data_IF_942102336275
#
_entry.id   IF_942102336275
#
_cell.length_a   1.000
_cell.length_b   1.000
_cell.length_c   1.000
_cell.angle_alpha   90.00
_cell.angle_beta   90.00
_cell.angle_gamma   90.00
#
_symmetry.space_group_name_H-M   'P 1'
#
loop_
_entity.id
_entity.type
_entity.pdbx_description
1 polymer ?
#
# COMPACT_ATOMS: atom_id res chain seq x y z
N UNK A 1 -5.67 -51.93 40.90
CA UNK A 1 -5.68 -51.96 42.07
C UNK A 1 -4.38 -52.05 42.90
N UNK A 2 -4.34 -50.16 43.39
CA UNK A 2 -3.02 -49.91 43.71
C UNK A 2 -3.60 -48.63 44.59
N UNK A 3 -4.15 -48.76 45.95
CA UNK A 3 -4.27 -47.11 46.31
C UNK A 3 -2.77 -46.82 46.77
N UNK A 4 -2.16 -45.49 46.88
CA UNK A 4 -1.48 -44.92 47.61
C UNK A 4 -1.75 -43.19 48.03
N UNK A 5 -1.90 -43.22 49.17
CA UNK A 5 -3.12 -41.37 49.67
C UNK A 5 -2.25 -40.50 49.77
N UNK A 6 -2.82 -39.48 49.15
CA UNK A 6 -2.36 -37.86 49.63
C UNK A 6 -1.50 -37.34 50.71
N UNK A 7 -1.28 -36.21 50.53
CA UNK A 7 -1.41 -35.25 51.14
C UNK A 7 -1.73 -34.01 50.71
N UNK A 8 -2.67 -33.14 50.41
CA UNK A 8 -3.18 -31.83 50.75
C UNK A 8 -1.55 -30.66 51.33
N UNK A 9 -0.87 -30.37 50.92
CA UNK A 9 -0.40 -28.63 51.44
C UNK A 9 -1.11 -27.85 50.68
N UNK A 10 -1.64 -26.74 51.42
CA UNK A 10 -1.68 -24.98 51.15
C UNK A 10 -0.46 -24.33 51.41
N UNK A 11 -0.28 -23.69 50.44
CA UNK A 11 0.76 -22.56 50.41
C UNK A 11 0.64 -21.97 48.59
N UNK A 12 0.38 -20.88 47.93
CA UNK A 12 1.28 -20.16 47.20
C UNK A 12 0.26 -18.95 47.01
N UNK A 13 0.15 -18.13 48.15
CA UNK A 13 -0.07 -16.69 48.38
C UNK A 13 1.29 -15.76 47.43
N UNK A 14 0.67 -15.11 45.84
CA UNK A 14 1.92 -14.27 45.63
C UNK A 14 2.83 -14.60 44.92
N UNK A 15 2.80 -14.41 43.72
CA UNK A 15 4.35 -14.20 42.85
C UNK A 15 3.84 -14.23 41.36
N UNK A 16 2.80 -13.47 40.56
CA UNK A 16 2.37 -13.42 39.04
C UNK A 16 2.25 -12.13 39.10
N UNK A 17 2.42 -10.91 39.46
CA UNK A 17 2.23 -9.48 38.65
C UNK A 17 3.17 -9.06 38.43
N UNK A 18 4.42 -9.42 39.18
CA UNK A 18 6.15 -8.84 38.87
C UNK A 18 6.47 -9.25 37.25
N UNK A 19 5.47 -10.22 36.42
CA UNK A 19 6.87 -10.72 35.36
C UNK A 19 5.97 -10.33 34.46
N UNK A 20 4.98 -9.53 33.86
CA UNK A 20 4.34 -8.87 32.56
C UNK A 20 4.74 -7.68 32.15
N UNK A 21 5.07 -7.15 33.11
CA UNK A 21 5.56 -5.68 33.69
C UNK A 21 7.29 -5.26 33.10
N UNK A 22 8.17 -6.40 33.47
CA UNK A 22 9.08 -6.53 33.43
C UNK A 22 9.79 -6.74 31.55
N UNK A 23 8.75 -7.88 31.47
CA UNK A 23 8.65 -7.98 30.13
C UNK A 23 7.99 -7.47 29.07
N UNK A 24 7.24 -6.20 29.32
CA UNK A 24 7.20 -5.43 28.38
C UNK A 24 7.71 -4.25 28.90
N UNK A 25 8.39 -3.75 29.28
CA UNK A 25 9.78 -3.00 29.48
C UNK A 25 10.63 -3.64 28.74
N UNK A 26 11.60 -5.16 29.13
CA UNK A 26 12.12 -5.37 28.03
C UNK A 26 12.27 -5.47 26.48
N UNK A 27 10.81 -5.91 25.99
CA UNK A 27 10.34 -5.57 24.65
C UNK A 27 10.73 -4.11 23.98
N UNK A 28 10.18 -3.24 24.68
CA UNK A 28 10.48 -1.53 24.46
C UNK A 28 11.93 -1.30 24.64
N UNK A 29 13.06 -1.70 25.56
CA UNK A 29 13.99 -1.76 25.88
C UNK A 29 15.16 -1.82 24.57
N UNK A 30 14.75 -2.88 23.73
CA UNK A 30 15.43 -3.32 23.37
C UNK A 30 15.45 -3.37 21.80
N UNK A 31 15.01 -2.20 21.18
CA UNK A 31 15.15 -1.61 20.09
C UNK A 31 16.37 -1.13 19.73
N UNK A 32 17.64 -1.65 19.13
CA UNK A 32 18.80 -0.68 19.18
C UNK A 32 18.80 0.29 18.20
N UNK A 33 18.62 1.46 19.30
CA UNK A 33 18.89 2.44 18.43
C UNK A 33 19.38 3.08 17.95
N UNK A 34 19.79 2.97 16.34
CA UNK A 34 20.50 3.71 15.43
C UNK A 34 19.76 4.89 15.19
N UNK A 35 21.14 6.06 16.32
CA UNK A 35 20.91 7.60 16.34
C UNK A 35 20.79 8.43 15.18
N UNK A 36 19.81 8.83 14.69
CA UNK A 36 19.47 9.85 13.82
C UNK A 36 19.62 11.36 14.55
N UNK A 37 20.82 11.73 13.82
CA UNK A 37 21.34 12.99 14.33
C UNK A 37 20.12 13.63 13.75
N UNK A 38 19.38 15.08 14.32
CA UNK A 38 18.39 15.85 13.76
C UNK A 38 19.10 17.04 14.30
N UNK A 39 19.73 17.51 12.79
CA UNK A 39 20.21 18.86 12.64
C UNK A 39 19.48 19.27 11.30
N UNK A 40 18.18 19.64 11.39
CA UNK A 40 17.39 20.27 10.39
C UNK A 40 15.71 20.46 10.88
N UNK A 41 15.34 21.62 10.96
CA UNK A 41 14.18 21.90 11.47
C UNK A 41 13.07 21.79 10.48
N UNK A 42 13.73 22.31 8.90
CA UNK A 42 12.40 22.26 8.23
C UNK A 42 11.39 21.00 7.59
N UNK A 43 11.79 20.05 7.80
CA UNK A 43 11.03 18.54 7.54
C UNK A 43 9.22 18.15 8.19
N UNK A 44 9.21 19.20 9.25
CA UNK A 44 7.97 18.28 10.24
C UNK A 44 6.57 18.37 9.14
N UNK A 45 6.32 19.34 8.39
CA UNK A 45 5.34 19.31 8.32
C UNK A 45 4.75 18.27 7.15
N UNK A 46 5.30 17.53 6.33
CA UNK A 46 5.37 16.65 5.47
C UNK A 46 4.66 15.29 5.88
N UNK A 47 4.32 15.36 7.71
CA UNK A 47 3.76 14.13 8.02
C UNK A 47 2.73 13.97 8.13
N UNK A 48 1.93 14.98 7.63
CA UNK A 48 0.76 14.93 7.89
C UNK A 48 -0.06 14.74 6.43
N UNK A 49 0.93 14.65 5.53
CA UNK A 49 0.68 14.39 3.90
C UNK A 49 1.02 12.72 3.66
N UNK A 50 1.46 11.62 4.67
CA UNK A 50 1.99 10.56 4.09
C UNK A 50 1.22 9.29 3.70
N UNK A 51 -0.02 9.17 3.82
CA UNK A 51 -1.45 8.24 3.39
C UNK A 51 -1.20 7.97 1.95
N UNK A 52 -0.66 8.60 1.06
CA UNK A 52 -0.81 8.77 -0.31
C UNK A 52 0.78 8.63 -1.41
N UNK A 53 1.72 8.90 0.06
CA UNK A 53 3.29 8.74 -1.02
C UNK A 53 3.80 7.34 -0.58
N UNK A 54 3.53 6.44 0.77
CA UNK A 54 3.85 5.29 0.54
C UNK A 54 3.59 4.40 -0.45
N UNK A 55 2.20 4.59 -1.16
CA UNK A 55 2.15 3.70 -2.67
C UNK A 55 3.38 4.47 -3.47
N UNK A 56 3.60 5.50 -3.59
CA UNK A 56 5.10 6.08 -3.82
C UNK A 56 6.57 6.08 -4.02
N UNK A 57 6.20 5.75 -2.42
CA UNK A 57 7.79 5.41 -1.96
C UNK A 57 8.13 3.87 -2.50
N UNK A 58 7.32 2.63 -2.32
CA UNK A 58 7.43 1.47 -2.86
C UNK A 58 7.64 1.83 -4.58
N UNK A 59 7.01 2.33 -5.34
CA UNK A 59 7.57 3.25 -6.87
C UNK A 59 9.05 3.57 -6.89
N UNK A 60 9.96 3.78 -5.16
CA UNK A 60 11.02 5.05 -5.47
C UNK A 60 12.05 3.73 -5.35
N UNK A 61 11.68 2.68 -4.02
CA UNK A 61 12.43 1.72 -3.64
C UNK A 61 13.07 1.36 -4.96
N UNK A 62 12.63 0.42 -5.29
CA UNK A 62 12.29 -0.24 -6.72
C UNK A 62 13.64 0.13 -7.74
N UNK A 63 13.36 2.23 -7.87
CA UNK A 63 13.89 2.60 -8.48
C UNK A 63 15.71 2.63 -8.52
N UNK A 64 15.72 2.84 -7.02
CA UNK A 64 17.78 2.91 -5.97
C UNK A 64 18.26 1.78 -6.11
N UNK A 65 17.44 0.85 -6.08
CA UNK A 65 18.77 -0.94 -6.17
C UNK A 65 18.87 -0.80 -8.19
N UNK A 66 18.65 -0.53 -8.69
CA UNK A 66 19.01 -0.66 -10.31
C UNK A 66 19.89 0.14 -11.14
N UNK A 67 20.86 1.12 -10.05
CA UNK A 67 21.82 1.68 -10.50
C UNK A 67 22.79 0.71 -11.49
N UNK A 68 23.10 0.05 -11.62
CA UNK A 68 24.20 -0.99 -12.51
C UNK A 68 23.74 -1.77 -13.15
N UNK A 69 23.10 -1.14 -14.28
CA UNK A 69 22.64 -1.77 -15.20
C UNK A 69 21.69 -0.72 -16.57
N UNK A 70 22.12 -0.30 -17.21
CA UNK A 70 21.59 0.66 -18.21
C UNK A 70 20.04 0.21 -19.25
N UNK A 71 19.09 0.63 -18.39
CA UNK A 71 17.92 0.56 -19.68
C UNK A 71 17.15 1.58 -18.99
N UNK A 72 16.22 2.44 -19.36
CA UNK A 72 15.90 3.47 -18.77
C UNK A 72 13.90 3.11 -17.98
N UNK A 73 13.85 3.04 -16.88
CA UNK A 73 12.53 2.97 -15.85
C UNK A 73 10.93 3.45 -16.54
N UNK A 74 10.45 2.55 -16.56
CA UNK A 74 8.76 2.56 -16.76
C UNK A 74 8.09 2.97 -15.90
N UNK A 75 8.11 4.52 -16.30
CA UNK A 75 7.07 5.94 -15.62
C UNK A 75 6.91 6.79 -16.02
N UNK A 76 6.43 6.79 -17.86
CA UNK A 76 5.81 8.07 -18.66
C UNK A 76 4.62 7.64 -18.68
N UNK A 77 3.37 8.33 -17.84
CA UNK A 77 2.28 8.56 -18.61
C UNK A 77 2.42 9.42 -19.87
N UNK A 78 2.87 8.62 -20.90
CA UNK A 78 2.87 10.17 -22.21
C UNK A 78 1.27 9.60 -22.19
N UNK A 79 0.62 10.30 -22.62
CA UNK A 79 -0.59 10.38 -23.31
C UNK A 79 -1.28 10.03 -23.77
N UNK A 80 -1.89 8.91 -24.06
CA UNK A 80 -2.15 8.34 -24.74
C UNK A 80 -3.76 8.85 -25.26
N UNK A 81 -3.76 9.38 -26.05
CA UNK A 81 -5.12 10.43 -26.67
C UNK A 81 -5.70 9.74 -27.55
N UNK A 82 -7.11 9.45 -26.71
CA UNK A 82 -7.75 8.53 -27.42
C UNK A 82 -7.61 8.11 -29.09
N UNK A 83 -8.04 6.91 -29.73
CA UNK A 83 -7.99 6.72 -30.56
C UNK A 83 -9.07 6.11 -30.70
N UNK A 84 -10.43 6.31 -29.62
CA UNK A 84 -11.73 5.69 -30.41
C UNK A 84 -12.60 6.98 -31.05
N UNK A 85 -12.57 6.94 -32.07
CA UNK A 85 -13.40 7.52 -33.26
C UNK A 85 -12.41 9.16 -33.80
N UNK A 86 -11.08 8.31 -34.56
CA UNK A 86 -11.31 9.23 -35.46
C UNK A 86 -12.44 9.12 -37.13
N UNK A 87 -13.08 9.83 -36.71
CA UNK A 87 -13.96 10.42 -37.38
C UNK A 87 -13.62 10.92 -39.04
N UNK A 88 -14.69 10.02 -39.85
CA UNK A 88 -14.28 9.40 -41.07
C UNK A 88 -14.50 10.50 -42.05
N UNK A 89 -13.81 11.67 -41.99
CA UNK A 89 -13.80 12.44 -43.52
C UNK A 89 -13.73 11.47 -44.54
N UNK A 90 -14.31 11.75 -45.47
CA UNK A 90 -14.31 10.95 -46.55
C UNK A 90 -13.33 11.52 -47.33
N UNK A 91 -11.94 11.28 -47.49
CA UNK A 91 -11.04 10.97 -48.58
C UNK A 91 -10.44 9.38 -48.29
N UNK A 92 -10.06 8.86 -49.60
CA UNK A 92 -9.59 7.53 -49.76
C UNK A 92 -8.03 7.55 -49.70
N UNK A 93 -7.42 7.79 -48.36
CA UNK A 93 -6.10 7.32 -48.21
C UNK A 93 -5.93 5.99 -48.81
N UNK A 94 -5.07 5.80 -50.45
CA UNK A 94 -4.63 4.78 -50.81
C UNK A 94 -4.26 4.03 -49.82
N UNK A 95 -4.32 2.68 -49.47
CA UNK A 95 -3.24 1.97 -49.00
C UNK A 95 -1.95 1.53 -49.55
N UNK A 96 -0.47 2.16 -49.29
CA UNK A 96 0.11 1.52 -49.98
C UNK A 96 0.69 -0.01 -49.89
N UNK A 97 1.10 -0.86 -50.88
CA UNK A 97 1.26 -1.98 -50.54
C UNK A 97 2.90 -1.97 -50.58
N UNK A 98 3.22 -2.32 -49.57
CA UNK A 98 5.12 -2.70 -49.59
C UNK A 98 5.78 -3.23 -49.27
N UNK A 99 5.81 -4.35 -50.04
CA UNK A 99 6.91 -5.75 -49.83
C UNK A 99 7.91 -5.53 -48.60
N UNK A 100 8.82 -4.72 -48.70
CA UNK A 100 9.81 -4.47 -47.13
C UNK A 100 9.84 -4.02 -46.17
N UNK A 101 10.05 -4.62 -44.92
CA UNK A 101 9.45 -4.73 -44.11
C UNK A 101 10.12 -3.17 -43.37
N UNK A 102 10.97 -3.08 -43.59
CA UNK A 102 11.76 -1.38 -43.55
C UNK A 102 11.26 -0.26 -44.10
N UNK A 103 11.05 -0.62 -45.10
CA UNK A 103 9.98 0.59 -45.67
C UNK A 103 8.71 0.67 -45.64
N UNK A 104 7.75 -0.12 -44.94
CA UNK A 104 6.40 -0.46 -44.72
C UNK A 104 6.44 0.32 -43.37
N UNK A 105 7.70 0.28 -42.26
CA UNK A 105 8.26 0.93 -40.86
C UNK A 105 7.89 2.34 -41.11
N UNK A 106 8.75 2.50 -42.44
CA UNK A 106 9.06 4.26 -42.43
C UNK A 106 7.63 4.77 -43.50
N UNK A 107 7.06 4.48 -43.60
CA UNK A 107 5.84 4.45 -44.34
C UNK A 107 4.66 4.66 -43.35
N UNK A 108 4.50 4.15 -42.07
CA UNK A 108 4.07 3.94 -40.76
C UNK A 108 4.33 4.98 -40.21
N UNK A 109 5.63 5.48 -39.68
CA UNK A 109 6.44 6.55 -39.58
C UNK A 109 6.13 7.91 -39.90
N UNK A 110 5.85 7.84 -41.35
CA UNK A 110 4.94 9.05 -41.75
C UNK A 110 3.43 9.25 -41.92
N UNK A 111 2.71 8.27 -41.06
CA UNK A 111 1.56 8.09 -40.62
C UNK A 111 0.50 7.45 -42.03
N UNK A 112 1.19 7.06 -42.63
CA UNK A 112 0.64 6.37 -44.27
C UNK A 112 0.18 4.70 -43.86
N UNK A 113 -0.93 4.57 -44.36
CA UNK A 113 -2.11 3.37 -44.08
C UNK A 113 -1.15 2.40 -45.04
N UNK A 114 -0.54 1.68 -44.61
CA UNK A 114 0.50 0.81 -45.39
C UNK A 114 -0.39 -1.12 -45.14
N UNK A 115 -0.38 -1.68 -46.54
CA UNK A 115 -1.08 -3.38 -46.36
C UNK A 115 -0.09 -4.11 -45.68
N UNK A 116 -0.49 -4.60 -44.14
CA UNK A 116 0.45 -5.47 -43.90
C UNK A 116 0.37 -6.93 -44.16
N UNK A 117 -0.53 -7.55 -44.75
CA UNK A 117 -1.22 -8.62 -45.03
C UNK A 117 0.14 -9.32 -46.34
N UNK A 118 0.56 -8.20 -46.70
CA UNK A 118 1.61 -8.55 -48.21
C UNK A 118 2.85 -9.74 -46.83
N UNK A 119 2.75 -9.13 -45.89
CA UNK A 119 4.54 -9.85 -44.72
C UNK A 119 3.14 -11.36 -44.33
N UNK A 120 3.38 -12.36 -45.46
CA UNK A 120 2.53 -13.70 -45.35
C UNK A 120 3.55 -14.55 -44.14
N UNK A 121 4.84 -14.46 -44.73
CA UNK A 121 6.04 -15.81 -44.12
C UNK A 121 5.92 -15.58 -42.05
N UNK A 122 6.67 -16.25 -41.65
CA UNK A 122 6.64 -15.99 -40.14
C UNK A 122 7.91 -15.02 -40.73
N UNK A 123 9.20 -15.69 -41.20
CA UNK A 123 10.70 -14.59 -41.13
C UNK A 123 9.77 -12.98 -41.77
N UNK A 124 9.19 -12.97 -42.46
CA UNK A 124 8.63 -11.44 -42.88
C UNK A 124 8.04 -10.89 -41.41
N UNK A 125 7.06 -11.45 -40.84
CA UNK A 125 6.97 -10.74 -40.33
C UNK A 125 7.49 -10.65 -38.63
N UNK A 126 8.67 -11.21 -39.07
CA UNK A 126 9.62 -11.60 -37.65
C UNK A 126 10.75 -10.17 -37.75
N UNK A 127 10.90 -9.98 -39.17
CA UNK A 127 11.62 -8.59 -39.85
C UNK A 127 11.08 -7.48 -39.69
N UNK A 128 9.81 -7.05 -39.96
CA UNK A 128 8.69 -6.72 -39.91
C UNK A 128 8.43 -5.81 -38.60
N UNK A 129 8.74 -6.81 -37.70
CA UNK A 129 8.91 -6.36 -36.11
C UNK A 129 9.98 -5.64 -35.42
N UNK A 130 11.29 -6.54 -36.28
CA UNK A 130 12.52 -5.53 -36.18
C UNK A 130 13.23 -4.90 -35.98
N UNK A 131 12.32 -4.45 -37.60
CA UNK A 131 12.50 -2.82 -38.28
C UNK A 131 11.57 -1.84 -37.52
N UNK A 132 10.44 -2.47 -36.99
CA UNK A 132 9.39 -1.45 -35.89
C UNK A 132 10.36 -1.22 -34.31
N UNK A 133 10.98 -2.45 -33.65
CA UNK A 133 11.81 -2.38 -32.78
C UNK A 133 13.31 -1.17 -33.21
N UNK A 134 13.50 -1.23 -34.33
CA UNK A 134 14.66 -0.48 -34.32
C UNK A 134 14.38 1.27 -35.06
N UNK A 135 13.13 1.28 -35.35
CA UNK A 135 12.58 3.26 -35.00
C UNK A 135 12.10 3.61 -33.51
N UNK A 136 12.23 2.95 -32.93
CA UNK A 136 12.03 3.22 -31.12
C UNK A 136 10.95 4.05 -31.12
N UNK A 137 9.75 3.39 -32.09
CA UNK A 137 8.51 4.23 -31.83
C UNK A 137 7.32 3.75 -31.36
N UNK A 138 6.78 3.75 -30.48
CA UNK A 138 6.03 3.17 -30.04
C UNK A 138 4.50 2.67 -30.57
N UNK A 139 4.33 4.02 -31.01
CA UNK A 139 3.00 3.95 -32.13
C UNK A 139 2.71 2.91 -33.02
N UNK A 140 4.02 2.57 -33.82
CA UNK A 140 4.37 1.56 -34.53
C UNK A 140 4.35 0.37 -34.31
N UNK A 141 5.18 0.49 -33.49
CA UNK A 141 5.24 -1.24 -32.40
C UNK A 141 4.03 -1.54 -32.37
N UNK A 142 3.11 -0.92 -31.01
CA UNK A 142 1.88 -1.19 -31.31
C UNK A 142 1.03 -1.62 -32.45
N UNK A 143 0.74 -0.78 -33.12
CA UNK A 143 0.14 -0.88 -34.54
C UNK A 143 0.61 -2.32 -35.33
N UNK A 144 2.26 -3.01 -35.20
CA UNK A 144 2.86 -3.97 -35.90
C UNK A 144 2.25 -4.76 -34.78
N UNK A 145 2.55 -4.82 -33.36
CA UNK A 145 1.88 -5.88 -32.50
C UNK A 145 0.44 -6.23 -32.83
N UNK A 146 -0.34 -5.49 -32.92
CA UNK A 146 -1.95 -5.80 -33.13
C UNK A 146 -1.76 -6.72 -34.63
N UNK A 147 -1.58 -6.11 -35.75
CA UNK A 147 -1.52 -7.01 -36.70
C UNK A 147 -0.65 -8.12 -36.47
N UNK A 148 0.42 -8.52 -35.94
CA UNK A 148 0.74 -9.93 -35.07
C UNK A 148 0.01 -10.99 -34.63
N UNK A 149 -0.39 -10.21 -33.40
CA UNK A 149 -1.86 -10.86 -32.73
C UNK A 149 -2.71 -11.58 -33.29
N UNK A 150 -3.67 -10.84 -34.25
CA UNK A 150 -4.46 -11.55 -35.40
C UNK A 150 -3.94 -12.63 -36.57
N UNK A 151 -2.79 -12.70 -36.71
CA UNK A 151 -2.39 -13.65 -37.98
C UNK A 151 -0.91 -14.53 -37.44
N UNK A 152 -0.86 -14.20 -36.02
CA UNK A 152 0.46 -15.42 -35.92
C UNK A 152 -0.25 -16.12 -34.64
N UNK A 153 0.16 -17.64 -33.94
CA UNK A 153 -0.61 -18.27 -33.02
C UNK A 153 -0.04 -17.22 -31.45
N UNK A 154 -0.48 -16.97 -30.42
CA UNK A 154 -0.68 -16.53 -29.22
C UNK A 154 1.11 -16.73 -28.91
N UNK A 155 1.19 -18.60 -28.82
CA UNK A 155 2.64 -18.75 -28.47
C UNK A 155 3.70 -18.56 -29.08
N UNK A 156 3.54 -18.63 -30.05
CA UNK A 156 4.59 -18.27 -31.70
C UNK A 156 4.98 -16.79 -31.08
N UNK A 157 3.59 -16.16 -31.05
CA UNK A 157 3.96 -14.47 -30.82
C UNK A 157 4.80 -14.00 -29.23
N UNK A 158 4.15 -15.06 -28.35
CA UNK A 158 5.01 -14.66 -26.59
C UNK A 158 6.25 -15.09 -27.07
N UNK A 159 7.01 -16.18 -27.38
CA UNK A 159 7.71 -16.99 -27.29
C UNK A 159 8.95 -15.83 -28.49
N UNK A 160 8.61 -15.40 -29.73
CA UNK A 160 9.17 -14.25 -30.54
C UNK A 160 9.42 -13.11 -29.46
N UNK A 161 8.32 -12.30 -28.82
CA UNK A 161 8.22 -11.41 -28.02
C UNK A 161 9.24 -11.80 -26.58
N UNK A 162 9.22 -12.80 -26.07
CA UNK A 162 10.82 -13.18 -25.21
C UNK A 162 12.06 -12.73 -25.31
N UNK A 163 11.96 -12.27 -26.90
CA UNK A 163 14.15 -12.44 -27.27
C UNK A 163 13.61 -11.17 -27.79
N UNK A 164 13.03 -10.37 -27.69
CA UNK A 164 13.02 -8.30 -27.79
C UNK A 164 12.32 -8.04 -26.42
N UNK A 165 12.85 -7.48 -25.05
CA UNK A 165 12.69 -7.11 -24.11
C UNK A 165 11.41 -5.27 -24.54
N UNK A 166 12.15 -4.53 -25.42
CA UNK A 166 11.69 -3.47 -25.63
C UNK A 166 10.06 -3.60 -26.32
N UNK A 167 9.88 -4.58 -27.13
CA UNK A 167 8.37 -5.33 -27.64
C UNK A 167 7.58 -5.86 -26.38
N UNK A 168 8.16 -6.55 -25.80
CA UNK A 168 7.74 -6.96 -24.53
C UNK A 168 6.69 -6.47 -23.87
N UNK A 169 7.27 -5.11 -23.22
CA UNK A 169 6.53 -4.13 -22.85
C UNK A 169 5.39 -3.45 -23.20
N UNK A 170 5.42 -3.18 -24.72
CA UNK A 170 4.29 -2.61 -25.55
C UNK A 170 3.36 -3.54 -25.52
N UNK A 171 3.57 -5.21 -25.62
CA UNK A 171 2.61 -6.45 -25.77
C UNK A 171 1.85 -6.19 -24.28
N UNK A 172 2.41 -5.99 -23.15
CA UNK A 172 1.76 -5.61 -22.04
C UNK A 172 1.32 -4.82 -22.01
N UNK A 173 1.59 -3.31 -22.23
CA UNK A 173 0.52 -2.38 -22.87
C UNK A 173 -0.89 -2.36 -23.17
N UNK A 174 -0.47 -3.34 -24.45
CA UNK A 174 -1.64 -3.96 -25.45
C UNK A 174 -2.32 -4.35 -24.72
N UNK A 175 -2.37 -5.71 -24.12
CA UNK A 175 -3.17 -6.44 -23.57
C UNK A 175 -3.78 -5.95 -22.20
N UNK A 176 -3.06 -4.92 -21.46
CA UNK A 176 -3.80 -3.97 -20.39
C UNK A 176 -4.80 -2.84 -21.06
N UNK A 177 -4.42 -2.52 -22.06
CA UNK A 177 -5.16 -1.33 -22.58
C UNK A 177 -6.76 -1.97 -23.16
N UNK A 178 -6.56 -3.50 -23.83
CA UNK A 178 -7.53 -4.40 -24.12
C UNK A 178 -8.22 -5.45 -22.94
N UNK A 179 -8.01 -5.04 -21.65
CA UNK A 179 -8.61 -5.37 -20.91
C UNK A 179 -8.42 -7.19 -20.17
N UNK A 180 -7.56 -7.47 -20.85
CA UNK A 180 -6.46 -8.66 -20.67
C UNK A 180 -5.76 -9.06 -19.64
N UNK A 181 -6.15 -8.33 -18.55
CA UNK A 181 -5.14 -8.64 -17.02
C UNK A 181 -4.71 -9.70 -16.93
N UNK A 182 -5.30 -11.03 -17.10
CA UNK A 182 -4.31 -11.94 -16.91
C UNK A 182 -3.77 -12.99 -17.35
N UNK A 183 -3.83 -12.08 -19.18
CA UNK A 183 -2.41 -12.26 -20.51
C UNK A 183 -1.56 -11.61 -20.02
N UNK A 184 -1.69 -10.60 -19.47
CA UNK A 184 -0.23 -9.78 -18.94
C UNK A 184 0.31 -10.29 -18.22
N UNK A 185 -0.28 -10.79 -16.88
CA UNK A 185 0.32 -11.51 -16.09
C UNK A 185 1.00 -12.65 -16.45
N UNK A 186 0.43 -13.60 -17.02
CA UNK A 186 0.79 -14.89 -17.46
C UNK A 186 2.11 -14.63 -18.34
N UNK A 187 2.21 -13.52 -19.55
CA UNK A 187 3.15 -12.84 -19.87
C UNK A 187 4.53 -12.55 -19.51
N UNK A 188 3.88 -11.70 -18.32
CA UNK A 188 5.33 -11.15 -17.19
C UNK A 188 5.55 -12.28 -17.10
N UNK A 189 5.11 -13.08 -15.83
CA UNK A 189 5.29 -14.42 -15.44
C UNK A 189 6.44 -15.56 -16.12
N UNK A 190 6.07 -15.72 -17.84
CA UNK A 190 6.83 -16.04 -18.66
C UNK A 190 7.55 -16.12 -18.34
N UNK A 191 8.28 -14.35 -18.72
CA UNK A 191 9.37 -14.03 -18.68
C UNK A 191 10.14 -13.65 -17.45
N UNK A 192 9.94 -13.95 -16.62
CA UNK A 192 10.39 -14.54 -14.81
C UNK A 192 10.15 -12.60 -14.18
N UNK A 193 9.24 -11.80 -14.63
CA UNK A 193 9.06 -10.58 -14.43
C UNK A 193 7.89 -10.70 -13.19
N UNK A 194 8.26 -11.37 -12.23
CA UNK A 194 7.11 -11.70 -11.31
C UNK A 194 6.47 -10.17 -10.18
N UNK A 195 7.33 -9.10 -10.25
CA UNK A 195 7.27 -8.23 -9.32
C UNK A 195 6.12 -7.31 -10.20
N UNK A 196 6.87 -7.11 -11.55
CA UNK A 196 5.71 -6.57 -12.36
C UNK A 196 3.96 -7.21 -12.83
N UNK A 197 4.07 -8.47 -13.02
CA UNK A 197 3.16 -9.36 -12.44
C UNK A 197 2.40 -9.36 -11.41
N UNK A 198 2.83 -9.28 -10.54
CA UNK A 198 2.01 -9.01 -9.19
C UNK A 198 1.82 -7.81 -8.72
N UNK A 199 2.55 -6.45 -9.45
CA UNK A 199 1.64 -5.25 -8.93
C UNK A 199 0.39 -4.77 -10.08
N UNK A 200 0.77 -5.79 -11.26
CA UNK A 200 -0.89 -5.63 -12.23
C UNK A 200 -1.48 -6.30 -11.69
N UNK A 201 -1.47 -7.73 -11.19
CA UNK A 201 -2.70 -8.58 -10.43
C UNK A 201 -3.00 -7.22 -8.83
N UNK A 202 -2.27 -7.05 -8.35
CA UNK A 202 -2.69 -6.12 -6.93
C UNK A 202 -3.23 -5.32 -7.55
N UNK A 203 -3.10 -4.19 -8.69
CA UNK A 203 -4.04 -3.05 -9.10
C UNK A 203 -5.40 -3.93 -9.64
N UNK A 204 -5.29 -4.71 -9.88
CA UNK A 204 -6.68 -5.12 -10.53
C UNK A 204 -7.41 -5.65 -9.23
N UNK A 205 -7.00 -6.11 -8.30
CA UNK A 205 -7.79 -6.44 -6.75
C UNK A 205 -7.83 -5.35 -6.85
N UNK A 206 -7.61 -4.25 -6.54
CA UNK A 206 -7.71 -2.81 -5.85
C UNK A 206 -9.36 -2.40 -6.44
N UNK A 207 -9.06 -2.56 -7.91
CA UNK A 207 -10.48 -2.00 -8.81
C UNK A 207 -11.89 -2.80 -8.10
N UNK A 208 -12.04 -3.87 -7.90
CA UNK A 208 -12.71 -5.00 -6.99
C UNK A 208 -13.50 -3.96 -5.83
N UNK A 209 -14.92 -4.28 -6.18
CA UNK A 209 -15.65 -3.58 -5.32
C UNK A 209 -16.20 -4.45 -3.87
N UNK A 210 -16.09 -5.61 -3.86
CA UNK A 210 -16.54 -6.90 -3.09
C UNK A 210 -15.25 -6.78 -2.13
N UNK A 211 -15.19 -6.69 -1.15
CA UNK A 211 -13.96 -6.85 -0.17
C UNK A 211 -13.47 -8.33 0.39
N UNK A 212 -14.98 -9.14 0.52
CA UNK A 212 -14.36 -10.75 0.31
C UNK A 212 -13.64 -11.11 -0.41
N UNK A 213 -14.09 -10.69 -1.91
CA UNK A 213 -13.44 -11.05 -3.26
C UNK A 213 -11.65 -10.42 -3.08
N UNK A 214 -11.70 -8.59 -2.60
CA UNK A 214 -10.24 -8.48 -2.54
C UNK A 214 -9.72 -9.41 -1.65
N UNK A 215 -10.01 -9.50 -0.37
CA UNK A 215 -9.33 -10.18 0.11
C UNK A 215 -9.02 -12.29 0.28
N UNK A 216 -9.67 -12.71 -0.93
CA UNK A 216 -9.43 -13.76 -1.33
C UNK A 216 -8.51 -13.91 -2.20
N UNK A 217 -8.43 -12.90 -3.31
CA UNK A 217 -7.18 -12.64 -4.42
C UNK A 217 -6.28 -11.69 -3.60
N UNK A 218 -6.41 -11.53 -2.83
CA UNK A 218 -4.52 -10.89 -2.05
C UNK A 218 -4.27 -11.78 -1.16
N UNK A 219 -4.83 -13.20 -0.93
CA UNK A 219 -4.03 -14.27 0.04
C UNK A 219 -3.57 -15.15 -0.93
N UNK A 220 -4.79 -15.53 -2.52
CA UNK A 220 -4.56 -16.28 -3.62
C UNK A 220 -2.86 -15.37 -4.53
N UNK A 221 -2.68 -14.49 -4.45
CA UNK A 221 -1.38 -13.29 -4.72
C UNK A 221 -0.31 -13.82 -3.97
N UNK A 222 -0.83 -13.64 -2.45
CA UNK A 222 0.55 -13.82 -1.67
C UNK A 222 0.92 -15.03 -2.08
N UNK A 223 0.12 -16.09 -1.68
CA UNK A 223 0.70 -17.27 -2.09
C UNK A 223 1.39 -18.04 -3.57
N UNK A 224 1.05 -17.05 -4.40
CA UNK A 224 1.37 -17.87 -5.72
C UNK A 224 2.91 -16.87 -6.08
N UNK A 225 2.88 -15.50 -4.97
CA UNK A 225 4.43 -15.11 -5.45
C UNK A 225 5.41 -15.65 -4.53
N UNK A 226 6.48 -15.50 -5.46
CA UNK A 226 7.74 -16.60 -5.38
C UNK A 226 8.77 -15.03 -4.49
N UNK A 227 8.25 -13.66 -4.54
CA UNK A 227 9.10 -12.34 -3.48
C UNK A 227 8.54 -12.78 -2.38
N UNK A 228 9.03 -13.02 -1.04
CA UNK A 228 8.99 -12.84 0.19
C UNK A 228 8.35 -11.74 0.87
N UNK A 229 9.17 -10.59 0.61
CA UNK A 229 8.45 -9.26 0.71
C UNK A 229 7.52 -8.84 0.23
N UNK A 230 7.04 -9.32 -0.97
CA UNK A 230 5.87 -8.95 -2.07
C UNK A 230 4.57 -9.50 -1.61
N UNK A 231 5.19 -10.71 -1.02
CA UNK A 231 4.20 -11.60 -0.73
C UNK A 231 3.51 -11.44 0.76
N UNK A 232 4.40 -11.14 1.56
CA UNK A 232 3.81 -10.55 3.09
C UNK A 232 3.49 -9.43 3.14
N UNK A 233 3.83 -8.45 2.25
CA UNK A 233 3.04 -7.21 1.72
C UNK A 233 1.36 -7.29 1.23
N UNK A 234 1.10 -8.48 0.85
CA UNK A 234 -0.23 -9.11 0.25
C UNK A 234 -0.81 -9.28 1.67
N UNK A 235 -0.44 -10.56 1.95
CA UNK A 235 -0.69 -11.04 2.87
C UNK A 235 -0.97 -10.41 4.38
N UNK A 236 -0.03 -9.37 4.44
CA UNK A 236 -0.80 -8.22 5.35
C UNK A 236 -1.66 -7.37 4.92
N UNK A 237 -1.72 -7.11 3.76
CA UNK A 237 -3.43 -6.34 3.55
C UNK A 237 -4.35 -7.45 3.75
N UNK A 238 -4.14 -8.61 3.18
CA UNK A 238 -5.60 -9.20 3.21
C UNK A 238 -6.05 -9.45 4.90
N UNK A 239 -5.04 -9.59 5.87
CA UNK A 239 -5.50 -9.93 7.30
C UNK A 239 -5.80 -8.05 7.85
N UNK A 240 -5.40 -7.52 7.36
CA UNK A 240 -6.10 -6.22 7.94
C UNK A 240 -7.07 -6.21 7.54
N UNK A 241 -7.68 -6.12 5.91
CA UNK A 241 -9.03 -6.64 5.69
C UNK A 241 -9.89 -6.83 6.24
N UNK A 242 -9.19 -8.54 6.89
CA UNK A 242 -10.09 -9.46 7.67
C UNK A 242 -10.35 -8.77 8.93
N UNK A 243 -9.36 -8.42 9.60
CA UNK A 243 -9.58 -7.27 11.09
C UNK A 243 -10.38 -5.90 11.43
N UNK A 244 -10.71 -5.42 9.83
CA UNK A 244 -11.65 -4.33 9.70
C UNK A 244 -13.24 -4.97 9.73
N UNK A 245 -12.72 -5.90 8.71
CA UNK A 245 -14.24 -6.69 8.85
C UNK A 245 -15.06 -7.10 9.99
N UNK A 246 -13.90 -7.50 10.99
CA UNK A 246 -14.38 -7.89 12.58
C UNK A 246 -14.77 -6.80 13.36
N UNK A 247 -13.64 -5.96 13.04
CA UNK A 247 -14.34 -4.87 14.02
C UNK A 247 -15.83 -3.79 13.65
N UNK A 248 -15.62 -3.82 12.62
CA UNK A 248 -17.10 -3.55 12.26
C UNK A 248 -18.46 -4.12 12.41
N UNK A 249 -18.33 -5.77 12.45
CA UNK A 249 -19.40 -6.37 12.67
C UNK A 249 -19.08 -6.70 14.27
N UNK A 250 -18.40 -6.36 14.97
CA UNK A 250 -18.23 -6.44 16.03
C UNK A 250 -18.95 -4.89 16.71
N UNK A 251 -18.29 -3.61 15.84
CA UNK A 251 -19.41 -2.61 16.60
C UNK A 251 -20.96 -2.43 15.88
N UNK A 252 -21.40 -3.42 15.11
CA UNK A 252 -22.72 -3.71 14.70
C UNK A 252 -23.50 -4.36 15.30
N UNK A 253 -23.04 -5.14 16.40
CA UNK A 253 -23.21 -6.37 17.14
C UNK A 253 -24.29 -5.01 18.33
N UNK A 254 -25.55 -5.29 18.74
CA UNK A 254 -26.77 -4.86 19.38
C UNK A 254 -25.78 -4.80 20.72
N UNK A 255 -25.45 -6.00 21.00
CA UNK A 255 -24.97 -6.68 22.47
C UNK A 255 -23.29 -6.25 22.64
N UNK A 256 -22.87 -5.58 21.63
CA UNK A 256 -20.95 -5.59 21.92
C UNK A 256 -20.94 -4.56 22.45
N UNK A 257 -20.02 -4.68 23.51
CA UNK A 257 -19.16 -3.74 24.85
C UNK A 257 -18.54 -2.51 23.70
N UNK A 258 -18.27 -2.29 22.53
CA UNK A 258 -17.68 -1.86 21.17
C UNK A 258 -18.57 -0.46 21.03
N UNK A 259 -19.56 -0.88 21.36
CA UNK A 259 -20.66 0.67 21.74
C UNK A 259 -19.90 1.54 21.97
N UNK A 260 -19.79 2.52 21.20
CA UNK A 260 -18.47 3.88 21.90
C UNK A 260 -19.41 4.28 22.38
N UNK A 261 -19.08 4.72 24.02
CA UNK A 261 -19.59 5.89 24.28
C UNK A 261 -19.96 6.98 24.30
N UNK A 262 -19.42 7.40 23.64
CA UNK A 262 -19.08 8.70 22.57
C UNK A 262 -19.16 9.30 21.38
N UNK A 263 -20.34 8.46 20.74
CA UNK A 263 -21.18 8.82 19.72
C UNK A 263 -22.22 9.95 19.61
N UNK A 264 -22.51 10.21 21.28
CA UNK A 264 -23.25 11.00 21.61
C UNK A 264 -22.80 11.77 22.31
N UNK A 265 -21.51 12.39 22.53
CA UNK A 265 -21.03 13.08 23.51
C UNK A 265 -19.87 13.60 22.74
N UNK A 266 -19.27 13.62 21.71
CA UNK A 266 -17.60 13.70 21.32
C UNK A 266 -17.87 14.69 20.52
N UNK A 267 -16.57 15.85 20.32
CA UNK A 267 -16.79 16.69 19.08
C UNK A 267 -17.08 16.95 18.33
N UNK A 268 -18.26 17.44 17.72
CA UNK A 268 -18.76 16.96 16.51
C UNK A 268 -17.70 17.60 15.31
N UNK A 269 -17.53 16.10 14.93
CA UNK A 269 -16.34 15.89 13.63
C UNK A 269 -16.96 16.51 12.07
N UNK A 270 -17.02 17.14 12.14
CA UNK A 270 -17.34 17.87 10.77
C UNK A 270 -16.19 17.57 9.86
N UNK A 271 -17.25 17.21 8.83
CA UNK A 271 -16.57 16.01 7.42
C UNK A 271 -14.63 16.92 7.38
N UNK A 272 -14.71 18.36 7.38
CA UNK A 272 -13.26 19.02 7.40
C UNK A 272 -12.11 18.43 8.10
N UNK A 273 -12.63 17.75 9.24
CA UNK A 273 -11.40 17.39 10.47
C UNK A 273 -11.33 16.20 10.29
N UNK A 274 -12.65 15.67 9.94
CA UNK A 274 -12.77 13.92 9.51
C UNK A 274 -11.37 13.22 8.56
N UNK A 275 -11.90 14.56 7.24
CA UNK A 275 -10.67 14.34 6.02
C UNK A 275 -9.26 14.55 6.55
N UNK A 276 -9.24 15.47 6.59
CA UNK A 276 -7.93 16.07 8.09
C UNK A 276 -7.49 15.24 8.53
N UNK A 277 -7.78 14.47 9.49
CA UNK A 277 -6.95 13.29 10.59
C UNK A 277 -7.32 12.23 10.39
N UNK A 278 -7.92 12.05 9.02
CA UNK A 278 -8.58 10.60 8.36
C UNK A 278 -8.52 9.61 9.54
N UNK A 279 -9.85 9.88 9.97
CA UNK A 279 -10.54 9.63 11.43
C UNK A 279 -11.38 8.78 10.77
N UNK A 280 -11.71 7.44 10.36
CA UNK A 280 -12.63 6.69 9.46
C UNK A 280 -14.28 6.78 10.39
N UNK A 281 -15.60 7.04 10.17
CA UNK A 281 -16.55 6.28 10.69
C UNK A 281 -16.73 4.47 10.71
N UNK A 282 -17.49 3.99 11.20
CA UNK A 282 -17.71 2.52 11.43
C UNK A 282 -17.90 2.34 9.77
N UNK A 283 -18.79 2.54 9.34
CA UNK A 283 -18.92 2.06 7.79
C UNK A 283 -18.27 2.27 6.81
N UNK A 284 -17.11 3.12 6.62
CA UNK A 284 -15.85 3.75 6.13
C UNK A 284 -14.81 2.91 6.36
N UNK A 285 -14.86 2.14 7.64
CA UNK A 285 -13.22 1.61 8.50
C UNK A 285 -12.67 -0.04 7.10
N UNK A 286 -13.94 -0.09 6.59
CA UNK A 286 -13.17 -1.42 5.59
C UNK A 286 -12.48 -0.77 4.53
N UNK A 287 -11.40 -1.51 4.19
CA UNK A 287 -10.37 -0.84 2.96
C UNK A 287 -9.25 0.57 3.31
N UNK A 288 -9.64 1.09 4.55
CA UNK A 288 -8.48 2.32 5.26
C UNK A 288 -7.51 1.59 5.47
N UNK A 289 -6.61 3.10 5.17
CA UNK A 289 -5.14 1.94 5.53
C UNK A 289 -5.00 2.00 7.32
N UNK A 290 -4.38 1.23 7.70
CA UNK A 290 -3.61 0.68 9.08
C UNK A 290 -3.89 2.13 9.99
N UNK A 291 -3.13 3.32 9.65
CA UNK A 291 -3.41 4.19 10.27
C UNK A 291 -4.89 4.99 10.71
N UNK A 292 -5.82 4.47 9.64
CA UNK A 292 -6.89 5.59 10.15
C UNK A 292 -7.75 4.12 11.03
N UNK A 293 -7.16 2.84 10.41
CA UNK A 293 -7.81 1.86 11.85
C UNK A 293 -7.73 1.68 13.49
N UNK A 294 -5.92 2.33 13.06
CA UNK A 294 -5.84 2.91 14.57
C UNK A 294 -5.90 4.08 15.19
N UNK A 295 -6.68 5.11 14.65
CA UNK A 295 -7.04 6.13 14.77
C UNK A 295 -8.96 5.58 15.31
N UNK A 296 -9.33 4.86 14.94
CA UNK A 296 -10.61 4.17 14.54
C UNK A 296 -10.53 3.87 16.11
N UNK A 297 -9.42 2.78 16.47
CA UNK A 297 -9.47 1.87 17.68
C UNK A 297 -8.88 3.00 18.58
N UNK A 298 -7.92 3.54 18.96
CA UNK A 298 -8.09 4.86 19.82
C UNK A 298 -9.50 5.58 20.09
N UNK A 299 -10.22 6.04 19.12
CA UNK A 299 -11.14 6.91 19.38
C UNK A 299 -12.41 5.75 20.22
N UNK A 300 -12.68 4.90 19.51
CA UNK A 300 -13.87 3.80 19.91
C UNK A 300 -13.62 2.46 21.05
N UNK A 301 -12.16 2.22 21.13
CA UNK A 301 -11.83 1.47 21.99
C UNK A 301 -10.44 1.33 22.31
N UNK A 302 -10.15 2.41 23.41
CA UNK A 302 -9.09 2.65 24.06
C UNK A 302 -8.09 1.50 24.58
N UNK A 303 -9.11 0.72 25.37
CA UNK A 303 -8.44 -0.69 25.98
C UNK A 303 -7.82 -1.63 24.86
N UNK A 304 -8.49 -1.80 23.65
CA UNK A 304 -7.80 -2.61 22.86
C UNK A 304 -6.74 -2.05 22.54
N UNK A 305 -6.71 -1.11 21.93
CA UNK A 305 -5.57 -0.17 21.70
C UNK A 305 -4.12 -0.30 22.15
N UNK A 306 -4.40 -0.59 23.83
CA UNK A 306 -3.24 -0.79 24.71
C UNK A 306 -3.25 -1.77 25.11
N UNK A 307 -3.79 -2.81 24.90
CA UNK A 307 -3.53 -4.30 25.01
C UNK A 307 -2.63 -5.05 24.03
N UNK A 308 -1.55 -5.53 24.08
CA UNK A 308 -0.55 -5.92 23.33
C UNK A 308 -1.19 -7.29 22.74
N UNK A 309 -2.37 -7.94 22.54
CA UNK A 309 -3.20 -9.27 22.55
C UNK A 309 -3.88 -8.51 21.30
N UNK A 310 -4.40 -7.38 21.22
CA UNK A 310 -4.57 -6.33 20.06
C UNK A 310 -3.69 -6.72 18.97
N UNK A 311 -3.50 -7.62 18.22
CA UNK A 311 -2.92 -8.52 17.15
C UNK A 311 -2.76 -7.18 15.93
N UNK A 312 -3.32 -6.03 15.42
CA UNK A 312 -2.93 -5.27 14.33
C UNK A 312 -1.22 -5.11 14.91
N UNK A 313 -1.15 -4.65 15.88
CA UNK A 313 0.26 -3.77 15.73
C UNK A 313 1.45 -4.39 15.91
N UNK A 314 1.59 -5.80 16.75
CA UNK A 314 2.40 -6.96 16.36
C UNK A 314 2.66 -7.03 14.89
N UNK A 315 1.41 -7.80 14.25
CA UNK A 315 1.45 -8.55 12.99
C UNK A 315 1.83 -7.17 11.85
N UNK A 316 1.63 -6.46 12.60
CA UNK A 316 1.88 -4.89 10.98
C UNK A 316 2.83 -4.35 10.97
N UNK A 317 4.10 -4.35 12.20
CA UNK A 317 5.08 -3.76 12.22
C UNK A 317 5.23 -2.33 12.57
N UNK A 318 3.93 -1.85 12.84
CA UNK A 318 3.67 -0.21 12.82
C UNK A 318 4.75 0.21 13.70
N UNK A 319 5.62 1.63 13.07
CA UNK A 319 6.49 2.23 14.03
C UNK A 319 5.92 3.57 15.26
N UNK A 320 6.63 3.03 16.21
CA UNK A 320 6.25 3.40 17.22
C UNK A 320 5.59 4.85 17.54
N UNK A 321 6.44 5.63 16.39
CA UNK A 321 5.91 7.26 16.14
C UNK A 321 4.49 7.27 15.96
N UNK A 322 4.69 6.61 14.45
CA UNK A 322 2.90 6.44 13.88
C UNK A 322 1.87 6.34 14.34
N UNK A 323 2.22 4.61 15.51
CA UNK A 323 1.54 4.38 16.70
C UNK A 323 0.86 5.85 17.55
N UNK A 324 2.02 6.43 18.35
CA UNK A 324 1.40 7.21 19.22
C UNK A 324 0.80 8.61 18.78
N UNK A 325 0.73 8.96 17.21
CA UNK A 325 0.17 10.12 16.92
C UNK A 325 -0.89 9.38 16.48
N UNK A 326 -1.36 8.22 15.69
CA UNK A 326 -2.42 7.60 15.47
C UNK A 326 -3.53 7.36 17.00
N UNK A 327 -2.80 7.28 18.19
CA UNK A 327 -3.47 7.46 19.25
C UNK A 327 -4.03 8.37 19.70
N UNK A 328 -3.15 9.51 19.59
CA UNK A 328 -3.08 10.95 20.36
C UNK A 328 -4.29 11.52 19.19
N UNK A 329 -4.16 11.52 17.89
CA UNK A 329 -5.57 11.74 17.36
C UNK A 329 -6.47 11.38 17.70
N UNK A 330 -6.54 10.10 17.83
CA UNK A 330 -8.02 9.47 18.29
C UNK A 330 -8.43 9.93 19.31
N UNK A 331 -7.82 10.06 20.14
CA UNK A 331 -8.12 10.70 21.84
C UNK A 331 -8.80 12.17 21.80
N UNK A 332 -7.47 13.18 20.89
CA UNK A 332 -8.11 14.53 20.61
C UNK A 332 -9.65 14.24 20.27
N UNK A 333 -9.53 13.35 19.29
CA UNK A 333 -11.06 13.44 18.72
C UNK A 333 -12.49 13.31 19.69
N UNK A 334 -12.15 12.71 20.57
CA UNK A 334 -13.48 12.45 21.97
C UNK A 334 -12.75 13.01 23.06
N UNK A 335 -11.62 14.14 22.92
CA UNK A 335 -11.59 15.25 24.05
C UNK A 335 -11.34 14.83 25.05
N UNK A 336 -10.44 13.72 24.80
CA UNK A 336 -9.76 13.03 26.21
C UNK A 336 -8.30 12.79 25.90
N UNK A 337 -7.85 14.08 26.19
CA UNK A 337 -6.47 14.49 26.31
C UNK A 337 -5.37 13.97 27.50
N UNK A 338 -6.20 13.63 28.72
CA UNK A 338 -5.44 13.05 29.81
C UNK A 338 -4.95 11.93 29.12
N UNK A 339 -5.63 11.39 28.62
CA UNK A 339 -4.98 9.72 27.77
C UNK A 339 -4.28 9.65 27.06
N UNK A 340 -3.40 10.89 26.60
CA UNK A 340 -2.33 11.12 25.32
C UNK A 340 -1.16 11.05 26.84
N UNK A 341 -1.69 11.70 27.66
CA UNK A 341 -0.23 11.64 28.49
C UNK A 341 0.52 10.38 28.42
N UNK A 342 -0.02 9.26 29.50
CA UNK A 342 0.39 8.32 29.39
C UNK A 342 1.40 7.27 28.69
N UNK A 343 0.69 7.25 27.39
CA UNK A 343 1.05 6.90 26.53
C UNK A 343 2.37 7.53 25.40
N UNK A 344 2.55 8.84 25.57
CA UNK A 344 3.26 9.83 24.59
C UNK A 344 4.35 10.16 25.50
N UNK A 345 4.44 10.61 26.98
CA UNK A 345 5.43 10.35 27.52
C UNK A 345 6.16 9.42 28.18
N UNK A 346 7.56 8.70 28.02
CA UNK A 346 8.27 7.30 28.50
C UNK A 346 8.83 7.91 29.76
N UNK A 347 9.37 6.97 30.89
CA UNK A 347 10.43 7.00 31.51
C UNK A 347 11.67 6.82 30.80
N UNK A 348 12.82 8.03 31.12
CA UNK A 348 13.61 7.78 30.43
C UNK A 348 13.79 6.85 31.18
N UNK A 349 15.38 5.88 30.99
CA UNK A 349 16.18 4.74 32.14
C UNK A 349 17.98 5.71 32.41
N UNK A 350 17.58 6.68 31.66
CA UNK A 350 18.77 7.68 32.36
C UNK A 350 17.88 9.13 31.78
N UNK A 351 17.62 9.79 32.56
CA UNK A 351 17.43 11.31 32.57
C UNK A 351 16.12 11.73 32.85
N UNK A 352 15.38 12.75 32.97
CA UNK A 352 13.91 13.55 32.75
C UNK A 352 13.35 12.31 32.14
N UNK A 353 11.44 12.18 32.56
CA UNK A 353 10.99 11.92 31.43
C UNK A 353 10.98 12.59 30.20
N UNK A 354 10.80 12.27 29.23
CA UNK A 354 10.89 12.57 27.73
C UNK A 354 9.42 12.43 26.83
N UNK A 355 9.31 13.38 26.20
CA UNK A 355 7.90 13.45 25.29
C UNK A 355 8.98 12.43 23.68
N UNK A 356 8.14 11.69 23.59
CA UNK A 356 8.26 10.57 22.35
C UNK A 356 7.95 11.32 21.17
N UNK A 357 6.88 11.85 21.16
CA UNK A 357 6.71 12.63 19.91
C UNK A 357 6.97 14.24 19.99
N UNK A 358 6.81 15.13 18.86
CA UNK A 358 7.22 16.86 19.66
C UNK A 358 6.29 17.10 19.95
N UNK A 359 6.45 18.17 20.62
CA UNK A 359 5.38 18.63 21.86
C UNK A 359 4.63 19.90 20.68
N UNK A 360 4.98 20.83 19.73
CA UNK A 360 5.06 22.21 18.91
C UNK A 360 3.75 21.28 18.36
N UNK A 361 3.81 20.31 17.59
CA UNK A 361 2.99 19.72 16.57
C UNK A 361 1.74 18.42 16.87
N UNK A 362 1.58 18.49 18.55
CA UNK A 362 1.15 17.24 19.36
C UNK A 362 -0.01 19.00 20.04
N UNK A 363 0.86 19.86 20.56
CA UNK A 363 -0.18 21.40 20.47
C UNK A 363 -0.93 21.35 19.30
N UNK A 364 -0.52 21.66 18.75
CA UNK A 364 -1.17 21.96 17.22
C UNK A 364 -2.75 21.64 16.82
N UNK A 365 -2.27 20.16 17.51
CA UNK A 365 -3.08 19.11 16.78
C UNK A 365 -4.25 19.09 17.99
N UNK A 366 -4.06 19.03 19.00
CA UNK A 366 -4.23 19.28 20.40
C UNK A 366 -5.52 20.20 20.23
N UNK A 367 -4.64 21.37 20.19
CA UNK A 367 -6.01 22.67 19.54
C UNK A 367 -6.54 22.53 18.36
N UNK A 368 -6.52 22.41 17.27
CA UNK A 368 -7.62 21.49 16.64
C UNK A 368 -9.04 20.75 16.94
N UNK A 369 -8.68 20.18 18.04
CA UNK A 369 -9.57 19.34 18.96
C UNK A 369 -10.35 20.40 20.02
N UNK A 370 -9.82 21.22 20.13
CA UNK A 370 -10.75 22.18 21.06
C UNK A 370 -9.76 21.84 22.22
N UNK A 371 -8.72 21.61 22.78
CA UNK A 371 -7.84 21.42 23.79
C UNK A 371 -7.89 23.02 24.73
N UNK A 372 -8.26 23.28 25.85
CA UNK A 372 -7.83 23.92 26.88
C UNK A 372 -6.51 23.87 27.09
N UNK A 373 -6.00 25.32 27.62
CA UNK A 373 -4.44 25.59 28.24
C UNK A 373 -4.16 24.50 29.18
N UNK A 374 -4.91 24.15 30.07
CA UNK A 374 -4.94 23.32 31.51
C UNK A 374 -5.01 21.85 30.87
N UNK A 375 -5.50 21.53 29.54
CA UNK A 375 -5.45 20.47 29.32
C UNK A 375 -3.99 20.16 28.42
N UNK A 376 -3.41 20.92 27.57
CA UNK A 376 -2.62 21.06 27.01
C UNK A 376 -0.61 21.36 27.79
N UNK A 377 -1.14 22.13 28.80
CA UNK A 377 -0.05 21.89 29.78
C UNK A 377 0.01 20.41 30.78
N UNK A 378 -1.38 19.88 31.14
CA UNK A 378 -1.26 18.94 31.66
C UNK A 378 -0.51 17.47 31.19
N UNK A 379 -0.63 17.90 29.65
CA UNK A 379 -0.38 16.67 28.68
C UNK A 379 1.35 16.88 28.25
N UNK A 380 1.48 18.11 27.88
CA UNK A 380 2.81 18.56 27.44
C UNK A 380 3.75 19.12 28.45
N UNK A 381 3.32 18.94 29.70
CA UNK A 381 4.57 19.31 30.98
C UNK A 381 4.94 17.64 31.26
N UNK A 382 6.61 17.87 31.07
CA UNK A 382 7.10 17.25 31.17
C UNK A 382 7.92 17.63 32.30
N UNK A 383 7.54 17.19 33.94
CA UNK A 383 7.63 17.43 34.93
C UNK A 383 9.15 16.79 35.20
N UNK A 384 10.01 17.77 35.19
CA UNK A 384 11.33 17.79 36.05
C UNK A 384 11.30 17.09 37.17
N UNK A 385 10.86 16.23 37.42
CA UNK A 385 10.90 15.54 38.90
C UNK A 385 11.80 15.69 39.37
N UNK A 386 12.13 16.24 40.65
CA UNK A 386 12.92 16.99 41.66
C UNK A 386 14.47 16.34 42.01
N UNK A 387 15.17 16.75 41.91
CA UNK A 387 16.76 16.30 42.53
C UNK A 387 16.68 15.74 43.42
#
# INVERSE_FOLDING_TARGET
>A
MFEEKYPLNADTQGSGILSIEQEEEDYWNTSEVQSFDFGDSSKNDKILSFSSKETNELLKVVKKENAESTVPSVASSGSLTSFEELNISKEPKEFKIVSNPAQAVRELLSGEKVVLEVFTSLQAKRDLLKSAIESHDTDVIFHILHFLRKTLNEYVLRKFLAEYPSSANVYVNLLLVNGETSGAIDFLSMLAHFEDAAIIGYQDILKKKIIAEKTRLLKQLACSNNHLEISEFFSLHADLLEKQKLLRSSYLDPGSKLKCRYVDEGIPMDPIMRSRFHIPSVADLVGTPVVSTLRYLAKHDFKAINNPQTTLLKQLDVPKIIYLWSLACGRSSVGAFADIRSAVIVKSVFGPPRLVISAEPLRAMMLHFGATAEQLEQVLKVDKTDR
#
